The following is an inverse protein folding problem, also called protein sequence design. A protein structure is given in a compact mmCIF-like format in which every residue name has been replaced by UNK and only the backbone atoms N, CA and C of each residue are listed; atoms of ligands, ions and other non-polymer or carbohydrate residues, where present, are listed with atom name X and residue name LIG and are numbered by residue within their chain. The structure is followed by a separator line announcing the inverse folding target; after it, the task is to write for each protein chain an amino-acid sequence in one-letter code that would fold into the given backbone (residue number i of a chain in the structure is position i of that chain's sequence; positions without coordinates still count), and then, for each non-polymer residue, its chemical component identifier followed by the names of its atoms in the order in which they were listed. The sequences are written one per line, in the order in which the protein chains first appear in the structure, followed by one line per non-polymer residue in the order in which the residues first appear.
data_IF_030000675826
#
_entry.id   IF_030000675826
#
_cell.length_a   1.000
_cell.length_b   1.000
_cell.length_c   1.000
_cell.angle_alpha   90.00
_cell.angle_beta   90.00
_cell.angle_gamma   90.00
#
_symmetry.space_group_name_H-M   'P 1'
#
loop_
_entity.id
_entity.type
_entity.pdbx_description
1 polymer ?
#
# COMPACT_ATOMS: atom_id res chain seq x y z
N UNK A 1 17.70 17.49 -35.38
CA UNK A 1 16.36 16.85 -35.58
C UNK A 1 16.88 15.88 -34.61
N UNK A 2 16.71 15.50 -33.10
CA UNK A 2 15.73 14.77 -32.74
C UNK A 2 15.85 13.65 -32.67
N UNK A 3 15.49 12.94 -31.37
CA UNK A 3 15.05 11.63 -31.14
C UNK A 3 15.36 10.32 -31.72
N UNK A 4 16.03 9.09 -30.71
CA UNK A 4 15.47 9.46 -29.17
C UNK A 4 15.77 8.33 -28.37
N UNK A 5 16.31 8.34 -27.05
CA UNK A 5 16.74 7.37 -26.13
C UNK A 5 15.30 6.52 -26.02
N UNK A 6 15.19 5.09 -26.49
CA UNK A 6 14.40 4.38 -25.89
C UNK A 6 14.57 3.83 -24.66
N UNK A 7 14.71 4.08 -23.57
CA UNK A 7 14.75 3.51 -21.76
C UNK A 7 13.71 3.06 -21.91
N UNK A 8 13.85 1.32 -22.27
CA UNK A 8 13.45 0.34 -21.34
C UNK A 8 13.16 -0.20 -20.15
N UNK A 9 12.66 0.40 -19.60
CA UNK A 9 12.47 -0.23 -18.01
C UNK A 9 12.53 -1.39 -17.91
N UNK A 10 13.49 -1.64 -16.52
CA UNK A 10 13.32 -3.02 -15.87
C UNK A 10 12.36 -3.30 -15.28
N UNK A 11 11.87 -4.52 -15.75
CA UNK A 11 10.49 -5.33 -15.16
C UNK A 11 11.40 -5.64 -13.69
N UNK A 12 10.62 -5.86 -12.43
CA UNK A 12 11.12 -6.32 -11.41
C UNK A 12 10.70 -7.84 -11.87
N UNK A 13 11.51 -9.04 -11.13
CA UNK A 13 11.77 -10.01 -10.89
C UNK A 13 10.42 -11.31 -11.85
N UNK A 14 11.08 -11.88 -12.82
CA UNK A 14 10.76 -12.96 -13.71
C UNK A 14 9.95 -14.15 -12.83
N UNK A 15 8.77 -14.09 -12.79
CA UNK A 15 7.84 -15.39 -12.59
C UNK A 15 8.24 -16.57 -12.98
N UNK A 16 8.88 -17.47 -12.55
CA UNK A 16 9.34 -18.52 -12.73
C UNK A 16 7.91 -19.19 -13.52
N UNK A 17 8.46 -19.44 -14.49
CA UNK A 17 7.14 -20.80 -14.77
C UNK A 17 7.18 -22.19 -14.19
N UNK A 18 5.77 -22.99 -14.17
CA UNK A 18 5.99 -23.86 -13.68
C UNK A 18 6.65 -24.79 -14.42
N UNK A 19 7.44 -26.04 -13.36
CA UNK A 19 8.65 -26.64 -14.21
C UNK A 19 8.01 -28.02 -15.19
N UNK A 20 8.69 -28.15 -16.07
CA UNK A 20 8.44 -28.64 -17.04
C UNK A 20 8.69 -30.13 -16.23
N UNK A 21 7.81 -31.34 -16.71
CA UNK A 21 8.13 -32.72 -16.30
C UNK A 21 9.26 -33.33 -17.97
N UNK A 22 10.63 -33.75 -16.84
CA UNK A 22 11.50 -34.38 -17.89
C UNK A 22 10.53 -35.31 -18.49
N UNK A 23 11.71 -35.94 -20.10
CA UNK A 23 11.19 -37.13 -20.67
C UNK A 23 11.07 -38.48 -20.14
N UNK A 24 10.65 -39.35 -20.37
CA UNK A 24 10.56 -40.65 -20.04
C UNK A 24 12.47 -41.00 -20.53
N UNK A 25 12.85 -40.64 -21.83
CA UNK A 25 13.90 -41.19 -22.58
C UNK A 25 15.40 -40.11 -22.16
N UNK A 26 15.21 -39.29 -20.55
CA UNK A 26 16.28 -38.66 -20.06
C UNK A 26 16.67 -39.44 -18.75
N UNK A 27 15.83 -40.19 -18.65
CA UNK A 27 16.33 -41.81 -17.59
C UNK A 27 17.34 -42.69 -18.61
N UNK A 28 18.98 -42.38 -17.96
CA UNK A 28 19.78 -43.78 -18.55
C UNK A 28 19.65 -44.82 -17.26
N UNK A 29 18.84 -45.55 -17.32
CA UNK A 29 18.44 -46.41 -16.22
C UNK A 29 19.82 -47.09 -15.34
N UNK A 30 20.75 -46.13 -15.22
CA UNK A 30 21.64 -46.46 -14.44
C UNK A 30 22.13 -46.66 -12.96
N UNK A 31 20.58 -46.34 -12.58
CA UNK A 31 20.87 -46.24 -10.77
C UNK A 31 21.47 -45.69 -9.98
N UNK A 32 21.29 -43.98 -10.68
CA UNK A 32 22.33 -43.31 -9.48
C UNK A 32 21.51 -43.10 -8.38
N UNK A 33 22.23 -41.97 -7.59
CA UNK A 33 21.16 -41.62 -6.05
C UNK A 33 20.37 -40.29 -6.17
N UNK A 34 20.46 -39.45 -7.41
CA UNK A 34 19.81 -38.61 -7.39
C UNK A 34 19.32 -38.34 -8.91
N UNK A 35 17.64 -38.76 -9.18
CA UNK A 35 16.91 -39.26 -10.35
C UNK A 35 16.81 -37.26 -10.98
N UNK A 36 16.80 -37.33 -12.05
CA UNK A 36 16.04 -36.11 -12.78
C UNK A 36 14.82 -35.87 -12.24
N UNK A 37 14.02 -37.11 -11.86
CA UNK A 37 12.66 -36.35 -11.48
C UNK A 37 12.93 -36.18 -10.24
N UNK A 38 13.64 -36.64 -9.34
CA UNK A 38 13.91 -35.89 -7.95
C UNK A 38 13.89 -34.30 -7.67
N UNK A 39 14.35 -34.46 -9.04
CA UNK A 39 15.31 -32.36 -8.74
C UNK A 39 13.40 -31.83 -9.40
N UNK A 40 12.91 -32.54 -10.22
CA UNK A 40 11.76 -31.73 -11.02
C UNK A 40 10.69 -32.60 -9.79
N UNK A 41 10.58 -33.03 -8.47
CA UNK A 41 9.73 -33.45 -7.73
C UNK A 41 10.30 -32.09 -6.45
N UNK A 42 11.34 -31.72 -6.48
CA UNK A 42 11.57 -30.88 -5.53
C UNK A 42 11.40 -29.47 -5.90
N UNK A 43 11.72 -29.37 -7.92
CA UNK A 43 11.14 -27.82 -8.17
C UNK A 43 9.45 -27.35 -8.51
N UNK A 44 8.84 -28.91 -8.32
CA UNK A 44 7.74 -28.99 -8.17
C UNK A 44 6.94 -28.77 -6.89
N UNK A 45 7.50 -29.14 -5.68
CA UNK A 45 7.15 -28.87 -4.45
C UNK A 45 7.29 -27.53 -4.04
N UNK A 46 8.52 -26.35 -4.65
CA UNK A 46 9.06 -25.06 -4.51
C UNK A 46 7.69 -24.45 -5.30
N UNK A 47 7.67 -24.48 -6.30
CA UNK A 47 6.45 -23.59 -6.78
C UNK A 47 5.07 -23.81 -6.19
N UNK A 48 4.52 -24.86 -5.76
CA UNK A 48 3.41 -25.38 -5.42
C UNK A 48 3.07 -24.20 -3.71
N UNK A 49 4.44 -24.86 -3.10
CA UNK A 49 4.65 -23.58 -2.02
C UNK A 49 4.24 -22.32 -2.20
N UNK A 50 5.04 -21.76 -2.93
CA UNK A 50 5.42 -20.52 -3.55
C UNK A 50 3.73 -19.80 -4.03
N UNK A 51 2.90 -20.62 -4.91
CA UNK A 51 1.80 -20.36 -5.38
C UNK A 51 0.96 -20.70 -4.29
N UNK A 52 0.87 -21.56 -3.30
CA UNK A 52 0.08 -21.80 -2.03
C UNK A 52 0.32 -20.03 -1.18
N UNK A 53 1.87 -19.89 -1.06
CA UNK A 53 2.15 -18.14 -0.03
C UNK A 53 1.14 -17.27 -1.00
N UNK A 54 1.18 -17.07 -2.11
CA UNK A 54 0.26 -16.34 -3.35
C UNK A 54 -0.99 -16.07 -2.98
N UNK A 55 -1.29 -16.92 -2.82
CA UNK A 55 -3.17 -17.35 -2.84
C UNK A 55 -3.63 -17.13 -1.62
N UNK A 56 -2.73 -17.08 -0.43
CA UNK A 56 -2.70 -16.67 0.76
C UNK A 56 -2.75 -14.97 0.70
N UNK A 57 -1.44 -14.91 0.21
CA UNK A 57 -1.09 -13.25 -0.13
C UNK A 57 -2.54 -12.57 -0.29
N UNK A 58 -2.83 -13.44 -2.06
CA UNK A 58 -4.35 -12.50 -2.23
C UNK A 58 -5.43 -12.48 -1.65
N UNK A 59 -5.79 -13.77 -0.71
CA UNK A 59 -6.50 -13.50 -0.10
C UNK A 59 -7.03 -12.45 1.36
N UNK A 60 -5.67 -12.01 1.90
CA UNK A 60 -5.51 -11.17 2.31
C UNK A 60 -5.23 -9.69 1.96
N UNK A 61 -5.19 -9.29 0.41
CA UNK A 61 -5.26 -8.58 -0.26
C UNK A 61 -6.56 -8.35 -0.94
N UNK A 62 -7.56 -9.30 -0.80
CA UNK A 62 -9.24 -9.14 -1.66
C UNK A 62 -9.73 -8.31 -0.39
N UNK A 63 -9.38 -7.64 0.75
CA UNK A 63 -9.87 -6.79 1.80
C UNK A 63 -10.00 -5.63 1.20
N UNK A 64 -10.89 -4.56 0.46
CA UNK A 64 -10.66 -3.52 0.08
C UNK A 64 -10.24 -2.76 0.87
N UNK A 65 -9.06 -2.36 1.47
CA UNK A 65 -8.19 -1.38 2.14
C UNK A 65 -8.59 -0.10 2.05
N UNK A 66 -9.07 0.41 3.31
CA UNK A 66 -9.42 2.02 2.76
C UNK A 66 -7.91 2.99 2.63
N UNK A 67 -6.63 2.21 3.17
CA UNK A 67 -5.58 3.20 2.30
C UNK A 67 -4.66 2.26 1.25
N UNK A 68 -4.19 3.27 0.67
CA UNK A 68 -3.37 2.21 -0.68
C UNK A 68 -1.79 3.11 -0.78
N UNK A 69 -1.19 1.72 -0.43
CA UNK A 69 0.53 2.39 -0.54
C UNK A 69 1.10 3.18 -1.36
N UNK A 70 0.26 3.12 -3.04
CA UNK A 70 0.87 3.40 -3.90
C UNK A 70 -0.31 4.16 -4.70
N UNK A 71 -1.44 5.00 -3.85
CA UNK A 71 -2.66 5.57 -4.54
C UNK A 71 -2.78 6.06 -3.81
N UNK A 72 -3.42 7.71 -3.50
CA UNK A 72 -4.44 8.40 -2.89
C UNK A 72 -5.62 8.13 -3.28
N UNK A 73 -6.41 7.96 -1.60
CA UNK A 73 -8.12 7.34 -2.39
C UNK A 73 -8.66 9.08 -1.41
N UNK A 74 -9.62 9.79 -1.90
CA UNK A 74 -10.43 11.04 -1.46
C UNK A 74 -11.28 10.37 0.03
N UNK A 75 -11.31 11.64 1.10
CA UNK A 75 -11.62 11.27 2.24
C UNK A 75 -12.84 12.33 2.28
N UNK A 76 -13.67 12.33 3.30
CA UNK A 76 -14.70 13.60 3.03
C UNK A 76 -13.93 14.00 4.60
N UNK A 77 -13.69 15.55 4.62
CA UNK A 77 -13.73 16.06 5.98
C UNK A 77 -14.77 16.51 6.55
N UNK A 78 -15.14 15.89 8.02
CA UNK A 78 -16.67 15.69 8.71
C UNK A 78 -16.30 16.88 9.97
N UNK A 79 -15.62 16.68 10.18
CA UNK A 79 -15.34 17.73 11.40
C UNK A 79 -13.91 18.40 11.96
N UNK A 80 -14.03 19.86 12.25
CA UNK A 80 -12.56 20.22 12.56
C UNK A 80 -12.48 20.92 14.28
N UNK A 81 -11.85 20.03 14.83
CA UNK A 81 -12.16 20.70 16.14
C UNK A 81 -11.00 21.72 16.99
N UNK A 82 -10.81 23.01 17.09
CA UNK A 82 -9.84 23.21 17.81
C UNK A 82 -9.57 22.98 19.02
N UNK A 83 -8.24 22.59 19.08
CA UNK A 83 -8.01 21.93 20.29
C UNK A 83 -7.29 23.00 21.52
N UNK A 84 -6.41 23.77 20.60
CA UNK A 84 -5.35 25.08 21.51
C UNK A 84 -5.60 26.01 20.44
N UNK A 85 -4.95 26.84 20.80
CA UNK A 85 -4.95 28.28 20.21
C UNK A 85 -4.36 28.23 18.70
N UNK A 86 -3.47 27.04 18.52
CA UNK A 86 -3.25 26.59 17.34
C UNK A 86 -3.01 25.35 16.36
N UNK A 87 -3.67 24.20 17.52
CA UNK A 87 -3.69 23.07 16.92
C UNK A 87 -5.23 22.35 16.94
N UNK A 88 -5.12 22.00 15.90
CA UNK A 88 -6.96 21.53 15.29
C UNK A 88 -7.12 19.67 14.67
N UNK A 89 -7.70 19.12 15.63
CA UNK A 89 -8.24 17.95 15.28
C UNK A 89 -9.21 18.16 14.25
N UNK A 90 -8.70 17.56 13.11
CA UNK A 90 -9.64 17.22 11.82
C UNK A 90 -10.04 15.75 11.92
N UNK A 91 -11.18 15.28 11.73
CA UNK A 91 -12.13 13.60 11.59
C UNK A 91 -12.18 13.85 10.06
N UNK A 92 -11.64 12.57 8.91
CA UNK A 92 -11.61 12.49 7.89
C UNK A 92 -12.44 11.23 7.66
N UNK A 93 -13.52 11.20 7.15
CA UNK A 93 -14.32 9.90 7.08
C UNK A 93 -14.39 9.51 5.56
N UNK A 94 -14.08 7.81 5.74
CA UNK A 94 -14.00 7.08 4.54
C UNK A 94 -15.15 7.11 4.36
N UNK A 95 -15.56 6.39 2.68
CA UNK A 95 -16.64 6.44 2.56
C UNK A 95 -17.27 5.11 2.85
N UNK A 96 -16.68 3.95 3.11
CA UNK A 96 -16.85 2.62 3.75
C UNK A 96 -16.55 2.61 5.41
N UNK A 97 -17.18 1.79 5.98
CA UNK A 97 -16.90 1.69 7.62
C UNK A 97 -15.95 0.98 8.15
N UNK A 98 -14.80 0.25 6.95
CA UNK A 98 -13.90 -0.45 7.60
C UNK A 98 -13.12 0.24 8.56
N UNK A 99 -12.09 -0.06 9.47
CA UNK A 99 -10.99 0.62 9.82
C UNK A 99 -9.94 0.85 9.02
N UNK A 100 -9.41 2.02 9.26
CA UNK A 100 -8.20 1.94 8.30
C UNK A 100 -6.94 1.50 8.10
N UNK A 101 -6.66 0.31 9.53
CA UNK A 101 -5.73 -0.82 9.50
C UNK A 101 -4.17 -0.11 9.46
N UNK A 102 -4.30 0.65 10.03
CA UNK A 102 -2.52 1.12 9.71
C UNK A 102 -2.22 0.37 11.12
N UNK A 103 -0.63 -0.16 11.34
CA UNK A 103 -0.31 -0.26 12.45
C UNK A 103 0.55 0.61 13.27
N UNK A 104 1.17 0.74 14.81
CA UNK A 104 1.94 1.55 15.53
C UNK A 104 3.35 1.45 14.75
N UNK A 105 3.59 3.23 14.74
CA UNK A 105 4.66 3.69 13.93
C UNK A 105 4.54 3.72 12.21
N UNK A 106 3.04 3.64 11.72
CA UNK A 106 2.98 3.63 10.85
C UNK A 106 1.97 5.31 10.18
N UNK A 107 2.04 6.01 9.23
CA UNK A 107 1.66 7.48 9.02
C UNK A 107 0.59 7.41 7.68
N UNK A 108 -0.33 8.70 7.66
CA UNK A 108 -0.95 8.65 6.50
C UNK A 108 -0.04 10.06 5.93
N UNK A 109 0.11 9.98 4.41
CA UNK A 109 0.06 11.36 3.78
C UNK A 109 -0.93 11.88 3.35
N UNK A 110 -1.21 12.89 3.83
CA UNK A 110 -1.93 13.85 3.10
C UNK A 110 -2.00 14.53 2.05
N UNK A 111 -2.18 14.69 1.04
CA UNK A 111 -2.13 15.35 -0.13
C UNK A 111 -3.90 16.55 0.09
N UNK A 112 -3.31 17.93 -0.10
CA UNK A 112 -4.71 18.72 -0.14
C UNK A 112 -3.89 19.79 -1.13
N UNK A 113 -5.26 20.71 -1.31
CA UNK A 113 -4.92 21.92 -2.60
C UNK A 113 -5.43 23.41 -1.72
N UNK A 114 -4.66 23.99 -1.23
CA UNK A 114 -4.37 25.43 -0.26
C UNK A 114 -4.44 26.45 -1.15
N UNK A 115 -5.26 27.05 -1.37
CA UNK A 115 -4.79 28.47 -2.64
C UNK A 115 -4.04 28.23 -3.17
N UNK A 116 -4.82 27.09 -4.58
CA UNK A 116 -3.94 26.53 -5.64
C UNK A 116 -2.73 25.69 -5.58
N UNK A 117 -2.04 26.07 -4.79
CA UNK A 117 -1.12 25.41 -4.19
C UNK A 117 -1.35 23.86 -3.79
N UNK A 118 -0.32 22.33 -4.41
CA UNK A 118 -0.68 21.08 -4.02
C UNK A 118 0.34 21.06 -2.50
N UNK A 119 0.11 20.58 -1.33
CA UNK A 119 1.23 20.05 -0.18
C UNK A 119 0.88 18.42 -0.11
N UNK A 120 1.59 18.27 0.63
CA UNK A 120 1.79 16.74 0.85
C UNK A 120 2.74 16.26 2.44
N UNK A 121 1.66 16.45 3.08
CA UNK A 121 2.23 16.12 4.89
C UNK A 121 2.18 14.86 5.26
N UNK A 122 3.03 13.97 5.75
CA UNK A 122 2.74 12.68 6.85
C UNK A 122 2.41 13.18 8.06
N UNK A 123 1.16 12.43 8.32
CA UNK A 123 0.71 13.06 9.50
C UNK A 123 0.29 11.23 10.05
N UNK A 124 0.93 11.23 11.91
CA UNK A 124 -0.13 9.79 12.40
C UNK A 124 -1.21 10.29 12.98
N UNK A 125 -2.08 8.93 12.61
CA UNK A 125 -3.58 8.97 13.40
C UNK A 125 -3.62 8.95 14.62
N UNK A 126 -4.71 9.83 15.02
CA UNK A 126 -4.53 9.76 16.77
C UNK A 126 -5.60 8.80 16.94
N UNK A 127 -6.49 8.84 16.27
CA UNK A 127 -7.93 8.13 16.35
C UNK A 127 -7.72 6.46 16.60
N UNK A 128 -8.69 5.86 17.57
CA UNK A 128 -8.22 3.91 17.79
C UNK A 128 -8.54 3.16 16.20
N UNK A 129 -7.28 2.69 16.56
CA UNK A 129 -6.91 1.24 15.50
C UNK A 129 -8.22 1.17 14.73
N UNK A 130 -9.16 0.41 15.78
CA UNK A 130 -10.04 0.15 15.56
C UNK A 130 -11.52 0.82 15.01
N UNK A 131 -11.19 2.25 14.95
CA UNK A 131 -12.47 2.79 14.83
C UNK A 131 -12.85 2.81 13.29
N UNK A 132 -14.18 2.46 13.38
CA UNK A 132 -14.95 2.35 11.73
C UNK A 132 -15.00 3.42 10.58
N UNK A 133 -14.95 3.27 9.56
CA UNK A 133 -14.70 4.39 9.08
C UNK A 133 -14.65 5.88 8.99
N UNK A 134 -13.52 6.19 10.01
CA UNK A 134 -13.06 7.59 9.98
C UNK A 134 -11.63 7.99 10.76
N UNK A 135 -10.98 8.45 10.53
CA UNK A 135 -9.70 8.77 11.69
C UNK A 135 -9.58 10.13 11.97
N UNK A 136 -8.57 10.53 12.75
CA UNK A 136 -8.45 11.54 13.45
C UNK A 136 -6.70 12.30 13.06
N UNK A 137 -6.40 13.70 12.49
CA UNK A 137 -5.49 13.83 12.17
C UNK A 137 -4.98 15.00 13.31
N UNK A 138 -4.63 15.36 14.61
CA UNK A 138 -3.91 16.59 15.01
C UNK A 138 -3.01 17.29 14.10
N UNK A 139 -3.17 18.62 13.79
CA UNK A 139 -2.23 19.36 12.88
C UNK A 139 -2.29 20.72 13.65
N UNK A 140 -1.34 20.98 13.80
CA UNK A 140 -1.13 22.28 13.85
C UNK A 140 -0.71 23.83 12.97
N UNK A 141 -1.14 24.44 13.39
CA UNK A 141 -1.27 25.49 12.16
C UNK A 141 0.24 26.69 13.11
N UNK A 142 1.01 26.82 11.76
CA UNK A 142 2.08 28.18 12.38
C UNK A 142 1.77 29.20 11.31
N UNK A 143 1.30 30.17 11.69
CA UNK A 143 1.19 31.57 11.03
C UNK A 143 2.54 31.84 10.18
N UNK A 144 2.01 32.05 9.10
CA UNK A 144 2.50 32.32 7.72
C UNK A 144 2.06 33.70 7.50
N UNK A 145 1.88 34.55 8.88
CA UNK A 145 0.97 36.03 8.94
C UNK A 145 -0.29 36.22 8.45
N UNK A 146 -1.04 35.13 8.92
CA UNK A 146 -2.65 34.64 8.64
C UNK A 146 -2.73 34.20 10.03
N UNK A 147 -3.04 35.35 10.99
CA UNK A 147 -3.84 34.92 12.53
C UNK A 147 -4.96 33.30 12.44
N UNK A 148 -4.03 32.70 13.24
CA UNK A 148 -4.28 31.52 13.93
C UNK A 148 -5.49 30.13 13.25
N UNK A 149 -6.27 30.41 11.76
CA UNK A 149 -7.00 29.66 11.32
C UNK A 149 -6.69 28.29 10.92
N UNK A 150 -7.72 27.54 11.10
CA UNK A 150 -7.39 26.20 10.77
C UNK A 150 -6.40 26.31 9.21
N UNK A 151 -5.48 25.29 8.78
CA UNK A 151 -4.68 24.97 8.05
C UNK A 151 -5.66 24.60 6.83
N UNK A 152 -7.11 23.74 6.80
CA UNK A 152 -7.73 23.21 5.53
C UNK A 152 -8.79 23.56 6.80
N UNK A 153 -9.60 24.59 5.78
CA UNK A 153 -10.92 24.55 5.73
C UNK A 153 -12.15 24.33 4.57
N UNK A 154 -13.29 23.96 4.86
CA UNK A 154 -13.70 23.55 4.22
C UNK A 154 -13.90 24.67 3.04
N UNK A 155 -13.60 24.67 1.83
CA UNK A 155 -14.25 25.58 0.39
C UNK A 155 -15.64 25.05 0.68
N UNK A 156 -16.29 26.22 0.63
CA UNK A 156 -17.61 26.36 0.55
C UNK A 156 -18.24 26.63 -0.61
#
# INVERSE_FOLDING_TARGET
MSSGAENLKSAPATVESKPQKPSESECCGSGCKICVFDIYEQRLKAWEKEQQRYRLSSEIHNVETLLSPVAYKPFVLKNIQQVTKNSFCYRFCAPTEHPLNINLGQHVILRATLQGEELFRQYTPISDMEAPGYFDLLIKSFDCGHAGAPPFSRAN
#
